data_IF_496319298607
#
_entry.id   IF_496319298607
#
_cell.length_a   1.000
_cell.length_b   1.000
_cell.length_c   1.000
_cell.angle_alpha   90.00
_cell.angle_beta   90.00
_cell.angle_gamma   90.00
#
_symmetry.space_group_name_H-M   'P 1'
#
loop_
_entity.id
_entity.type
_entity.pdbx_description
1 polymer ?
#
# COMPACT_ATOMS: atom_id res chain seq x y z
N UNK A 1 46.59 -50.45 83.86
CA UNK A 1 47.95 -50.67 83.60
C UNK A 1 48.45 -49.72 82.81
N UNK A 2 48.43 -49.02 82.93
CA UNK A 2 49.89 -48.24 83.04
C UNK A 2 50.14 -48.11 81.12
N UNK A 3 50.50 -46.78 80.12
CA UNK A 3 51.10 -45.63 80.78
C UNK A 3 50.34 -44.60 79.39
N UNK A 4 50.20 -43.14 79.68
CA UNK A 4 50.67 -42.35 78.73
C UNK A 4 52.05 -41.82 78.71
N UNK A 5 52.53 -41.70 77.25
CA UNK A 5 52.46 -39.79 77.49
C UNK A 5 52.39 -39.24 75.82
N UNK A 6 52.20 -38.16 75.90
CA UNK A 6 52.22 -37.13 75.90
C UNK A 6 53.11 -36.42 74.38
N UNK A 7 53.11 -35.53 74.03
CA UNK A 7 53.44 -34.53 72.82
C UNK A 7 52.80 -34.08 71.74
N UNK A 8 52.05 -32.68 72.17
CA UNK A 8 51.19 -31.91 71.69
C UNK A 8 52.55 -30.89 71.06
N UNK A 9 52.55 -30.50 69.64
CA UNK A 9 53.02 -29.81 68.67
C UNK A 9 51.97 -29.04 68.08
N UNK A 10 51.70 -28.04 68.54
CA UNK A 10 50.88 -26.72 67.66
C UNK A 10 51.76 -26.52 66.23
N UNK A 11 51.61 -27.10 65.15
CA UNK A 11 51.91 -25.99 63.91
C UNK A 11 50.48 -25.36 63.30
N UNK A 12 50.79 -23.99 63.43
CA UNK A 12 50.17 -22.88 63.18
C UNK A 12 49.70 -22.94 61.21
N UNK A 13 48.76 -23.26 60.95
CA UNK A 13 47.84 -23.30 59.66
C UNK A 13 47.56 -21.65 59.74
N UNK A 14 48.27 -21.49 58.64
CA UNK A 14 48.31 -19.88 57.94
C UNK A 14 47.02 -20.27 57.03
N UNK A 15 46.30 -19.45 57.34
CA UNK A 15 45.18 -19.05 57.04
C UNK A 15 45.54 -18.22 55.21
N UNK A 16 45.74 -18.88 54.47
CA UNK A 16 45.63 -17.92 53.20
C UNK A 16 44.05 -17.72 52.72
N UNK A 17 43.74 -16.31 52.42
CA UNK A 17 42.75 -15.77 52.36
C UNK A 17 42.56 -15.91 50.67
N UNK A 18 41.68 -16.92 50.28
CA UNK A 18 41.39 -16.78 48.16
C UNK A 18 40.31 -15.66 48.72
N UNK A 19 40.98 -14.68 48.05
CA UNK A 19 39.45 -13.27 47.54
C UNK A 19 38.87 -14.25 46.36
N UNK A 20 37.38 -14.51 46.49
CA UNK A 20 37.50 -14.58 44.88
C UNK A 20 36.65 -13.70 44.66
N UNK A 21 37.21 -13.12 43.85
CA UNK A 21 36.60 -11.61 43.08
C UNK A 21 35.89 -12.33 41.96
N UNK A 22 34.07 -12.30 42.47
CA UNK A 22 33.25 -12.67 41.70
C UNK A 22 32.96 -11.76 40.43
N UNK A 23 33.82 -11.83 39.59
CA UNK A 23 33.16 -10.67 38.61
C UNK A 23 31.98 -10.80 37.73
N UNK A 24 31.09 -9.86 38.63
CA UNK A 24 29.56 -10.15 37.58
C UNK A 24 29.94 -9.03 35.95
N UNK A 25 30.24 -10.35 35.31
CA UNK A 25 29.76 -10.01 33.72
C UNK A 25 28.01 -9.78 33.74
N UNK A 26 27.67 -8.18 33.98
CA UNK A 26 26.32 -7.91 33.38
C UNK A 26 26.76 -8.21 31.51
N UNK A 27 26.02 -9.21 31.33
CA UNK A 27 25.29 -9.67 30.10
C UNK A 27 24.40 -8.65 29.74
N UNK A 28 24.85 -7.78 28.83
CA UNK A 28 23.64 -6.58 28.63
C UNK A 28 23.10 -7.31 27.60
N UNK A 29 22.29 -8.14 27.61
CA UNK A 29 21.30 -8.52 26.46
C UNK A 29 20.56 -6.99 25.76
N UNK A 30 20.77 -7.25 24.16
CA UNK A 30 19.89 -6.26 23.88
C UNK A 30 18.93 -6.69 23.60
N UNK A 31 18.31 -5.64 24.27
CA UNK A 31 16.73 -5.42 24.20
C UNK A 31 16.40 -5.41 22.70
N UNK A 32 16.11 -6.34 22.07
CA UNK A 32 15.35 -6.23 20.77
C UNK A 32 14.00 -5.82 20.78
N UNK A 33 14.12 -4.16 20.84
CA UNK A 33 12.92 -3.87 20.45
C UNK A 33 12.29 -4.20 19.15
N UNK A 34 11.35 -4.77 19.41
CA UNK A 34 10.62 -5.73 18.02
C UNK A 34 10.20 -4.83 17.46
N UNK A 35 10.37 -4.42 16.00
CA UNK A 35 10.34 -3.77 15.67
C UNK A 35 8.40 -4.18 15.14
N UNK A 36 7.67 -3.12 15.21
CA UNK A 36 6.13 -2.70 14.92
C UNK A 36 5.97 -3.78 13.51
N UNK A 37 5.69 -4.84 13.25
CA UNK A 37 4.97 -5.08 11.74
C UNK A 37 3.77 -4.06 11.26
N UNK A 38 4.46 -3.63 10.26
CA UNK A 38 3.24 -3.09 9.71
C UNK A 38 2.11 -3.51 8.55
N UNK A 39 1.11 -3.23 8.80
CA UNK A 39 0.47 -3.82 8.25
C UNK A 39 -0.47 -3.03 7.16
N UNK A 40 -0.11 -3.71 6.03
CA UNK A 40 -0.37 -3.34 4.60
C UNK A 40 -1.65 -3.44 3.98
N UNK A 41 -2.54 -2.92 3.26
CA UNK A 41 -3.85 -2.83 2.45
C UNK A 41 -3.22 -2.65 0.96
N UNK A 42 -3.70 -3.51 0.18
CA UNK A 42 -3.45 -2.86 -1.31
C UNK A 42 -5.32 -3.26 -2.16
N UNK A 43 -5.53 -2.19 -2.78
CA UNK A 43 -6.96 -2.14 -3.07
C UNK A 43 -6.90 -3.31 -4.44
N UNK A 44 -8.07 -4.69 -4.09
CA UNK A 44 -8.10 -5.01 -5.04
C UNK A 44 -8.77 -4.58 -6.81
N UNK A 45 -7.75 -4.23 -7.49
CA UNK A 45 -7.97 -3.62 -8.76
C UNK A 45 -6.93 -3.88 -9.31
N UNK A 46 -6.74 -4.24 -10.20
CA UNK A 46 -6.41 -4.77 -11.70
C UNK A 46 -5.49 -3.57 -12.12
N UNK A 47 -4.52 -3.68 -12.70
CA UNK A 47 -3.22 -4.33 -12.32
C UNK A 47 -2.81 -3.85 -10.94
N UNK A 48 -3.68 -2.72 -9.76
CA UNK A 48 -2.34 -2.24 -8.86
C UNK A 48 -2.84 -3.29 -7.86
N UNK A 49 -3.73 -3.97 -7.64
CA UNK A 49 -3.74 -5.22 -6.76
C UNK A 49 -4.62 -6.17 -7.11
N UNK A 50 -4.05 -7.56 -6.94
CA UNK A 50 -4.84 -8.82 -6.94
C UNK A 50 -4.24 -10.10 -6.87
N UNK A 51 -4.91 -10.84 -6.74
CA UNK A 51 -4.35 -12.49 -6.64
C UNK A 51 -3.72 -13.16 -7.76
N UNK A 52 -3.04 -13.75 -8.02
CA UNK A 52 -2.32 -13.96 -9.26
C UNK A 52 -2.93 -15.71 -9.32
N UNK A 53 -2.85 -16.26 -10.83
CA UNK A 53 -3.05 -17.50 -10.41
C UNK A 53 -2.83 -18.76 -9.83
N UNK A 54 -1.74 -18.98 -9.09
CA UNK A 54 -1.35 -19.23 -7.43
C UNK A 54 -2.01 -18.69 -6.52
N UNK A 55 -3.20 -17.95 -6.38
CA UNK A 55 -3.77 -17.05 -5.28
C UNK A 55 -2.86 -16.41 -4.34
N UNK A 56 -1.53 -16.31 -4.95
CA UNK A 56 -0.96 -15.06 -3.71
C UNK A 56 -1.16 -13.97 -4.70
N UNK A 57 -1.13 -12.73 -3.44
CA UNK A 57 -1.53 -11.46 -4.03
C UNK A 57 -0.14 -10.66 -4.33
N UNK A 58 -0.70 -9.99 -5.44
CA UNK A 58 0.75 -9.37 -6.44
C UNK A 58 -0.12 -8.23 -6.93
N UNK A 59 0.78 -7.53 -7.71
CA UNK A 59 0.38 -5.78 -8.32
C UNK A 59 1.32 -4.81 -8.04
N UNK A 60 0.70 -3.98 -9.05
CA UNK A 60 1.76 -2.56 -8.91
C UNK A 60 2.22 -1.89 -7.39
N UNK A 61 0.79 -1.70 -6.98
CA UNK A 61 0.19 -0.82 -5.85
C UNK A 61 0.83 -2.16 -5.11
N UNK A 62 0.55 -3.31 -4.67
CA UNK A 62 1.42 -4.33 -4.31
C UNK A 62 2.80 -4.49 -3.18
N UNK A 63 3.10 -4.38 -4.73
CA UNK A 63 5.02 -4.29 -4.86
C UNK A 63 5.90 -2.93 -4.16
N UNK A 64 4.89 -1.95 -4.76
CA UNK A 64 5.15 -0.68 -3.76
C UNK A 64 5.01 -0.29 -2.71
N UNK A 65 3.98 -1.42 -2.17
CA UNK A 65 3.67 -1.27 -0.59
C UNK A 65 4.66 -1.68 -0.02
N UNK A 66 5.30 -3.11 -0.27
CA UNK A 66 6.10 -3.88 0.27
C UNK A 66 7.39 -3.24 0.33
N UNK A 67 8.32 -2.77 -1.20
CA UNK A 67 9.11 -2.06 -1.12
C UNK A 67 9.55 -0.68 -0.06
N UNK A 68 8.38 -0.46 -0.22
CA UNK A 68 8.28 0.80 0.79
C UNK A 68 8.63 0.46 2.56
N UNK A 69 8.49 -0.49 2.67
CA UNK A 69 8.13 -1.23 4.28
C UNK A 69 9.56 -1.61 3.98
N UNK A 70 10.18 -2.40 2.98
CA UNK A 70 11.61 -2.97 3.20
C UNK A 70 12.55 -1.93 2.81
N UNK A 71 12.39 -0.94 2.26
CA UNK A 71 13.08 -0.13 2.24
C UNK A 71 14.06 1.75 3.56
N UNK A 72 12.57 1.14 4.41
CA UNK A 72 12.53 1.95 5.99
C UNK A 72 12.69 0.92 6.45
N UNK A 73 13.28 -0.56 6.57
CA UNK A 73 13.55 -1.56 7.54
C UNK A 73 12.37 -1.76 8.39
N UNK A 74 11.10 -2.22 7.93
CA UNK A 74 10.33 -2.39 9.02
C UNK A 74 9.74 -4.21 8.29
N UNK A 75 9.35 -4.48 8.90
CA UNK A 75 8.71 -5.78 9.31
C UNK A 75 7.16 -5.49 8.80
N UNK A 76 6.29 -6.02 7.57
CA UNK A 76 5.23 -5.83 7.54
C UNK A 76 4.36 -7.37 6.68
N UNK A 77 3.15 -6.91 6.72
CA UNK A 77 2.15 -8.26 5.98
C UNK A 77 1.63 -7.54 5.08
N UNK A 78 0.78 -7.58 3.75
CA UNK A 78 0.38 -6.78 3.02
C UNK A 78 -0.56 -7.92 2.59
N UNK A 79 -1.86 -7.23 2.11
CA UNK A 79 -3.21 -7.51 1.89
C UNK A 79 -3.56 -7.44 0.72
N UNK A 80 -4.45 -8.24 0.19
CA UNK A 80 -5.59 -7.67 -1.11
C UNK A 80 -6.66 -7.57 -0.76
N UNK A 81 -7.25 -6.33 -0.48
CA UNK A 81 -8.77 -6.63 -0.14
C UNK A 81 -10.04 -5.61 -0.83
N UNK A 82 -11.12 -5.80 -0.65
CA UNK A 82 -12.00 -4.64 -1.35
C UNK A 82 -11.34 -3.29 -1.78
N UNK A 83 -11.81 -2.79 -2.25
CA UNK A 83 -11.96 -0.52 -2.18
C UNK A 83 -12.85 -0.21 -0.56
N UNK A 84 -13.73 -0.89 -0.59
CA UNK A 84 -14.52 -0.18 0.71
C UNK A 84 -13.76 -0.16 2.12
N UNK A 85 -13.62 -1.53 2.14
CA UNK A 85 -12.97 -2.16 3.04
C UNK A 85 -11.64 -1.10 4.06
N UNK A 86 -10.58 -0.72 2.64
CA UNK A 86 -9.33 -0.30 3.39
C UNK A 86 -9.43 1.12 3.64
N UNK A 87 -10.57 1.79 3.86
CA UNK A 87 -11.00 2.47 4.64
C UNK A 87 -11.55 2.72 6.35
N UNK A 88 -12.70 1.31 6.57
CA UNK A 88 -12.57 0.91 7.49
C UNK A 88 -11.55 0.37 7.91
N UNK A 89 -11.05 -0.54 7.68
CA UNK A 89 -9.87 -0.74 8.23
C UNK A 89 -8.84 -0.11 8.72
N UNK A 90 -8.64 1.16 8.11
CA UNK A 90 -7.78 2.39 8.65
C UNK A 90 -8.27 2.87 9.96
N UNK A 91 -9.65 2.96 10.08
CA UNK A 91 -10.53 3.94 10.98
C UNK A 91 -10.38 2.93 12.33
N UNK A 92 -10.43 1.86 12.05
CA UNK A 92 -10.00 0.96 13.31
C UNK A 92 -8.97 0.73 14.11
N UNK A 93 -7.20 1.37 12.71
CA UNK A 93 -6.43 0.73 12.87
C UNK A 93 -6.12 -0.76 12.68
N UNK A 94 -6.88 -1.44 12.14
CA UNK A 94 -6.90 -2.71 11.44
C UNK A 94 -6.01 -2.88 10.43
N UNK A 95 -5.58 -2.06 9.68
CA UNK A 95 -4.24 -1.76 9.06
C UNK A 95 -3.74 -0.43 8.87
N UNK A 96 -2.08 -0.45 8.65
CA UNK A 96 -1.42 1.05 9.04
C UNK A 96 -1.47 2.01 8.00
N UNK A 97 -1.42 1.00 6.40
CA UNK A 97 -1.46 1.83 5.72
C UNK A 97 -1.78 1.47 4.31
N UNK A 98 -2.34 2.29 3.57
CA UNK A 98 -3.20 2.17 2.01
C UNK A 98 -2.41 3.13 1.03
N UNK A 99 -2.02 2.72 -0.13
CA UNK A 99 -1.69 3.70 -1.38
C UNK A 99 -2.71 3.69 -2.20
N UNK A 100 -3.65 5.21 -2.46
CA UNK A 100 -4.47 5.14 -3.66
C UNK A 100 -4.62 6.92 -3.36
N UNK A 101 -5.50 6.96 -4.07
CA UNK A 101 -6.39 8.59 -4.23
C UNK A 101 -7.13 8.86 -3.18
N UNK A 102 -7.10 9.99 -2.60
CA UNK A 102 -7.65 10.88 -1.17
C UNK A 102 -9.24 11.04 -1.80
N UNK A 103 -9.96 10.49 -0.22
CA UNK A 103 -11.33 11.23 -0.34
C UNK A 103 -11.91 11.64 0.77
N UNK A 104 -12.72 12.45 0.95
CA UNK A 104 -13.04 13.20 2.67
C UNK A 104 -13.45 12.66 3.73
N UNK A 105 -13.80 11.21 3.10
CA UNK A 105 -14.01 9.98 4.02
C UNK A 105 -12.47 9.43 4.62
N UNK A 106 -11.60 8.83 4.10
CA UNK A 106 -10.18 8.87 3.98
C UNK A 106 -9.12 9.78 4.60
N UNK A 107 -9.33 11.31 4.35
CA UNK A 107 -8.89 12.15 5.11
C UNK A 107 -9.45 12.58 6.73
N UNK A 108 -10.65 12.00 7.05
CA UNK A 108 -10.86 11.76 8.41
C UNK A 108 -10.17 10.68 9.10
N UNK A 109 -9.64 9.70 8.51
CA UNK A 109 -9.16 8.29 9.57
C UNK A 109 -7.88 7.96 9.38
N UNK A 110 -7.45 9.18 8.06
CA UNK A 110 -5.75 8.66 7.75
C UNK A 110 -5.12 10.09 7.60
N UNK A 111 -3.70 9.89 7.26
CA UNK A 111 -3.05 11.09 7.57
C UNK A 111 -2.43 10.89 5.76
N UNK A 112 -2.20 11.87 4.92
CA UNK A 112 -2.01 11.49 3.82
C UNK A 112 0.04 12.17 3.85
N UNK A 113 0.94 10.76 4.21
CA UNK A 113 2.45 10.86 4.57
C UNK A 113 2.46 11.29 3.20
N UNK A 114 2.95 11.04 1.76
CA UNK A 114 3.46 11.13 0.65
C UNK A 114 3.00 11.18 -0.74
N UNK A 115 3.06 12.08 -1.46
CA UNK A 115 2.76 11.14 -2.78
C UNK A 115 3.14 10.22 -3.58
N UNK A 116 3.04 9.08 -3.86
CA UNK A 116 4.09 7.78 -4.52
C UNK A 116 3.80 8.05 -6.04
N UNK A 117 2.42 8.15 -6.98
CA UNK A 117 2.41 8.04 -8.15
C UNK A 117 1.49 9.08 -8.96
N UNK A 118 1.69 9.73 -9.78
CA UNK A 118 0.56 10.51 -10.31
C UNK A 118 0.34 9.51 -12.21
N UNK A 119 -1.15 9.27 -11.93
CA UNK A 119 -1.71 8.65 -13.08
C UNK A 119 -2.89 9.48 -14.25
N UNK A 120 -2.38 9.78 -15.10
CA UNK A 120 -3.62 10.34 -15.76
C UNK A 120 -5.28 9.56 -15.60
N UNK A 121 -6.13 10.55 -15.39
CA UNK A 121 -7.56 9.87 -15.78
C UNK A 121 -7.71 10.27 -17.05
N UNK A 122 -8.72 8.95 -17.43
CA UNK A 122 -8.78 8.64 -18.95
C UNK A 122 -10.33 8.44 -19.46
N UNK A 123 -10.83 9.03 -20.40
CA UNK A 123 -12.31 8.58 -21.19
C UNK A 123 -10.85 8.06 -22.12
N UNK A 124 -11.93 6.47 -22.27
CA UNK A 124 -11.50 5.37 -23.30
C UNK A 124 -13.01 5.22 -23.73
N UNK A 125 -12.86 5.31 -25.27
CA UNK A 125 -14.20 5.08 -26.26
C UNK A 125 -13.41 3.93 -27.26
N UNK A 126 -14.76 3.31 -27.94
CA UNK A 126 -15.07 2.28 -29.04
C UNK A 126 -14.22 3.47 -30.46
N UNK A 127 -13.26 2.69 -31.26
CA UNK A 127 -13.22 3.69 -32.57
C UNK A 127 -13.89 4.12 -33.12
N UNK A 128 -14.11 4.87 -33.74
CA UNK A 128 -15.07 6.01 -34.27
C UNK A 128 -15.74 7.35 -33.26
N UNK A 129 -15.15 6.74 -32.19
CA UNK A 129 -15.91 7.65 -31.48
C UNK A 129 -14.65 9.39 -31.50
N UNK A 130 -15.03 10.65 -30.88
CA UNK A 130 -14.78 11.65 -31.34
C UNK A 130 -14.66 12.74 -30.01
N UNK A 131 -14.64 11.83 -29.11
CA UNK A 131 -14.70 12.80 -27.62
C UNK A 131 -13.50 13.10 -27.45
N UNK A 132 -13.30 14.80 -27.16
CA UNK A 132 -12.46 16.05 -27.52
C UNK A 132 -12.21 16.62 -25.81
N UNK A 133 -13.53 17.14 -25.36
CA UNK A 133 -13.92 17.91 -24.15
C UNK A 133 -14.20 16.84 -23.53
N UNK A 134 -14.95 17.50 -22.12
CA UNK A 134 -15.73 17.14 -21.22
C UNK A 134 -16.84 17.10 -21.41
N UNK A 135 -17.23 18.24 -22.13
CA UNK A 135 -18.60 18.53 -22.48
C UNK A 135 -19.04 17.58 -23.88
N UNK A 136 -18.82 17.04 -24.70
CA UNK A 136 -19.02 15.87 -25.62
C UNK A 136 -19.46 14.45 -24.94
N UNK A 137 -19.59 14.61 -23.97
CA UNK A 137 -19.65 13.51 -22.98
C UNK A 137 -21.59 13.76 -22.30
N UNK A 138 -21.11 14.90 -22.37
CA UNK A 138 -23.08 14.83 -22.13
C UNK A 138 -24.19 14.41 -23.10
N UNK A 139 -25.24 14.03 -22.66
CA UNK A 139 -26.33 13.33 -22.78
C UNK A 139 -25.40 11.67 -23.62
N UNK A 140 -24.18 11.15 -22.63
CA UNK A 140 -23.75 10.23 -23.41
C UNK A 140 -23.93 9.00 -21.68
N UNK A 141 -23.72 8.08 -22.31
CA UNK A 141 -23.39 6.70 -20.82
C UNK A 141 -22.50 6.36 -20.68
N UNK A 142 -21.38 6.58 -19.52
CA UNK A 142 -20.36 6.31 -19.60
C UNK A 142 -19.80 5.18 -18.20
N UNK A 143 -19.21 4.22 -18.35
CA UNK A 143 -18.99 2.92 -17.60
C UNK A 143 -18.14 3.46 -16.79
N UNK A 144 -18.53 3.40 -15.25
CA UNK A 144 -17.62 3.61 -13.99
C UNK A 144 -17.39 2.91 -13.15
N UNK A 145 -16.39 2.40 -12.34
CA UNK A 145 -16.49 1.21 -11.53
C UNK A 145 -16.49 1.85 -10.08
N UNK A 146 -17.42 1.24 -9.43
CA UNK A 146 -18.28 1.35 -8.60
C UNK A 146 -17.15 2.29 -6.90
N UNK A 147 -18.09 3.25 -6.63
CA UNK A 147 -17.36 3.79 -5.41
C UNK A 147 -15.91 4.51 -5.68
N UNK A 148 -15.39 4.87 -7.30
CA UNK A 148 -14.51 5.08 -7.85
C UNK A 148 -14.44 6.57 -8.26
N UNK A 149 -13.77 7.67 -7.73
CA UNK A 149 -13.64 9.27 -8.01
C UNK A 149 -12.79 9.62 -9.08
N UNK A 150 -13.32 10.22 -10.27
CA UNK A 150 -12.32 10.01 -11.12
C UNK A 150 -12.27 11.66 -11.46
N UNK A 151 -12.46 12.45 -11.63
CA UNK A 151 -12.06 13.75 -11.90
C UNK A 151 -13.83 14.53 -11.57
N UNK A 152 -13.18 16.09 -10.67
CA UNK A 152 -14.22 16.66 -9.80
C UNK A 152 -15.19 17.24 -10.80
N UNK A 153 -15.29 17.63 -12.14
CA UNK A 153 -16.20 18.24 -13.05
C UNK A 153 -17.15 17.18 -13.56
N UNK A 154 -16.21 15.71 -13.89
CA UNK A 154 -16.44 14.76 -14.41
C UNK A 154 -17.31 13.86 -13.28
N UNK A 155 -17.67 13.80 -12.56
CA UNK A 155 -18.10 13.54 -11.11
C UNK A 155 -19.60 14.33 -10.69
N UNK A 156 -19.38 15.61 -10.89
CA UNK A 156 -20.42 16.59 -10.43
C UNK A 156 -21.67 16.54 -11.65
N UNK A 157 -20.96 16.39 -12.97
CA UNK A 157 -21.81 16.82 -14.27
C UNK A 157 -22.88 15.83 -14.37
N UNK A 158 -23.99 16.08 -14.17
CA UNK A 158 -25.30 15.72 -14.25
C UNK A 158 -25.97 15.18 -15.46
N UNK A 159 -25.57 16.01 -16.30
CA UNK A 159 -25.68 15.79 -18.10
C UNK A 159 -25.43 14.40 -18.19
N UNK A 160 -23.92 13.89 -17.76
CA UNK A 160 -23.75 12.49 -18.33
C UNK A 160 -24.17 11.50 -17.26
N UNK A 161 -24.60 10.51 -18.37
CA UNK A 161 -25.38 9.26 -17.46
C UNK A 161 -24.24 8.41 -17.17
N UNK A 162 -23.79 7.84 -15.45
CA UNK A 162 -22.77 7.20 -15.53
C UNK A 162 -23.65 5.95 -14.64
N UNK A 163 -23.08 4.78 -15.22
CA UNK A 163 -23.73 3.36 -15.03
C UNK A 163 -22.75 2.87 -14.09
N UNK A 164 -22.38 2.20 -12.80
CA UNK A 164 -21.80 1.29 -12.19
C UNK A 164 -21.23 0.15 -12.57
N UNK A 165 -19.91 -0.40 -12.77
CA UNK A 165 -19.68 -1.60 -13.20
C UNK A 165 -18.46 -2.12 -11.88
N UNK A 166 -18.58 -3.44 -11.79
CA UNK A 166 -17.52 -3.86 -10.47
C UNK A 166 -16.03 -3.59 -10.86
N UNK A 167 -15.97 -3.82 -11.77
CA UNK A 167 -13.93 -2.98 -12.81
C UNK A 167 -14.00 -2.83 -13.97
N UNK A 168 -12.61 -2.82 -14.23
CA UNK A 168 -12.34 -2.24 -15.73
C UNK A 168 -12.34 -3.20 -16.65
N UNK A 169 -12.35 -4.39 -16.27
CA UNK A 169 -12.93 -5.48 -17.46
C UNK A 169 -13.99 -5.39 -17.89
N UNK A 170 -15.35 -5.99 -16.94
CA UNK A 170 -16.34 -5.25 -17.13
C UNK A 170 -16.50 -4.32 -17.39
N UNK A 171 -16.15 -2.82 -17.61
CA UNK A 171 -16.88 -1.83 -17.61
C UNK A 171 -16.15 -1.57 -19.71
N UNK A 172 -15.18 -2.28 -19.96
CA UNK A 172 -14.44 -2.38 -21.37
C UNK A 172 -15.19 -3.30 -22.11
N UNK A 173 -15.63 -4.19 -21.84
CA UNK A 173 -16.66 -5.62 -22.10
C UNK A 173 -18.40 -4.98 -22.56
N UNK A 174 -18.57 -3.92 -21.48
CA UNK A 174 -20.07 -3.17 -21.90
C UNK A 174 -20.35 -2.67 -22.90
N UNK A 175 -19.30 -1.59 -22.68
CA UNK A 175 -18.83 -0.64 -23.95
C UNK A 175 -18.60 -1.31 -24.89
N UNK A 176 -17.63 -2.00 -25.92
CA UNK A 176 -17.57 -2.87 -27.05
C UNK A 176 -18.75 -3.70 -27.29
N UNK A 177 -19.42 -3.67 -26.10
CA UNK A 177 -20.58 -4.33 -26.74
C UNK A 177 -21.92 -3.20 -26.68
N UNK A 178 -21.52 -2.02 -27.41
CA UNK A 178 -22.76 -1.01 -27.15
C UNK A 178 -23.76 -0.43 -25.73
N UNK A 179 -22.90 -1.09 -25.03
CA UNK A 179 -24.07 -0.61 -23.75
C UNK A 179 -23.54 0.70 -22.83
N UNK A 180 -22.28 1.29 -23.35
CA UNK A 180 -21.68 2.11 -23.01
C UNK A 180 -20.99 2.58 -24.27
N UNK A 181 -20.93 4.59 -23.91
CA UNK A 181 -20.54 5.04 -24.87
C UNK A 181 -19.32 5.16 -24.54
N UNK A 182 -18.70 4.81 -23.45
CA UNK A 182 -17.00 5.21 -22.94
C UNK A 182 -16.92 4.72 -21.63
N UNK A 183 -16.00 4.36 -21.01
CA UNK A 183 -15.28 4.15 -19.79
C UNK A 183 -14.07 5.25 -19.41
N UNK A 184 -14.45 5.39 -18.07
CA UNK A 184 -13.70 6.04 -17.36
C UNK A 184 -12.46 5.12 -16.61
N UNK A 185 -11.42 5.94 -16.33
CA UNK A 185 -10.68 5.19 -15.11
C UNK A 185 -8.65 6.08 -15.39
N UNK A 186 -8.07 4.99 -14.58
CA UNK A 186 -6.48 5.77 -14.89
C UNK A 186 -6.53 4.99 -16.58
N UNK A 187 -5.28 5.26 -17.17
CA UNK A 187 -4.51 5.36 -18.45
C UNK A 187 -4.47 3.70 -18.17
N UNK A 188 -3.56 3.33 -17.15
CA UNK A 188 -2.87 1.79 -16.52
C UNK A 188 -3.99 0.82 -16.57
N UNK A 189 -5.07 1.09 -15.59
CA UNK A 189 -6.05 0.34 -15.28
C UNK A 189 -6.89 0.34 -16.65
N UNK A 190 -7.31 1.25 -17.26
CA UNK A 190 -8.10 0.65 -18.83
C UNK A 190 -7.39 0.28 -19.67
N UNK A 191 -6.02 0.47 -20.08
CA UNK A 191 -5.13 -0.20 -21.10
C UNK A 191 -4.93 -1.74 -20.67
N UNK A 192 -4.45 -2.07 -19.43
CA UNK A 192 -4.29 -3.04 -18.96
C UNK A 192 -5.44 -4.16 -19.27
N UNK A 193 -6.48 -3.76 -18.67
CA UNK A 193 -7.97 -4.54 -18.85
C UNK A 193 -8.76 -4.75 -19.90
N UNK A 194 -8.17 -3.45 -21.06
CA UNK A 194 -8.25 -4.02 -22.62
C UNK A 194 -7.63 -4.97 -23.18
N UNK A 195 -6.71 -4.95 -22.92
CA UNK A 195 -5.22 -5.84 -23.82
C UNK A 195 -5.74 -7.59 -22.96
N UNK A 196 -6.06 -7.23 -21.59
CA UNK A 196 -6.08 -8.76 -20.63
C UNK A 196 -7.89 -9.22 -21.67
N UNK A 197 -8.46 -8.25 -22.41
CA UNK A 197 -9.92 -8.39 -22.61
C UNK A 197 -10.00 -8.31 -24.26
N UNK A 198 -8.72 -8.63 -24.95
CA UNK A 198 -8.32 -8.97 -26.47
C UNK A 198 -8.45 -7.51 -27.15
N UNK A 199 -8.80 -6.78 -26.23
CA UNK A 199 -9.44 -5.27 -27.39
C UNK A 199 -7.76 -5.09 -27.61
N UNK A 200 -7.94 -4.83 -29.26
CA UNK A 200 -6.72 -4.30 -29.53
C UNK A 200 -6.88 -2.84 -29.66
N UNK A 201 -5.47 -2.08 -29.58
CA UNK A 201 -5.61 -0.55 -29.55
C UNK A 201 -6.11 0.17 -30.61
N UNK A 202 -6.30 -0.46 -31.76
CA UNK A 202 -6.86 -0.01 -33.16
C UNK A 202 -8.45 -0.09 -33.11
N UNK A 203 -9.33 -0.58 -31.91
CA UNK A 203 -10.60 -0.59 -31.67
C UNK A 203 -11.53 0.60 -30.69
N UNK A 204 -9.88 0.78 -30.32
CA UNK A 204 -10.56 2.07 -29.17
C UNK A 204 -10.10 3.44 -30.31
N UNK A 205 -10.46 4.39 -30.00
CA UNK A 205 -10.55 5.88 -30.19
C UNK A 205 -9.31 6.56 -29.41
N UNK A 206 -8.70 7.48 -29.86
CA UNK A 206 -7.71 8.16 -28.82
C UNK A 206 -8.73 8.53 -27.92
N UNK A 207 -7.67 8.37 -26.58
CA UNK A 207 -8.11 9.19 -25.05
C UNK A 207 -8.70 10.27 -25.19
N UNK A 208 -9.62 10.59 -24.51
CA UNK A 208 -9.89 11.95 -23.61
C UNK A 208 -9.01 11.87 -22.46
N UNK A 209 -7.99 13.05 -22.00
CA UNK A 209 -7.34 13.05 -20.79
C UNK A 209 -7.97 14.32 -19.89
N UNK A 210 -8.84 13.99 -19.04
CA UNK A 210 -9.46 15.01 -17.79
C UNK A 210 -8.30 15.49 -17.39
N UNK A 211 -7.45 14.20 -16.74
CA UNK A 211 -6.44 15.58 -15.50
C UNK A 211 -5.53 14.08 -15.35
N UNK A 212 -5.06 14.45 -13.76
CA UNK A 212 -3.63 13.44 -13.11
C UNK A 212 -4.95 13.16 -11.73
N UNK A 213 -4.81 11.65 -11.39
CA UNK A 213 -4.87 11.51 -10.01
C UNK A 213 -3.42 11.34 -9.34
N UNK A 214 -3.52 11.44 -8.02
CA UNK A 214 -2.42 11.30 -7.51
C UNK A 214 -2.87 10.47 -6.37
N UNK A 215 -1.77 9.33 -6.25
CA UNK A 215 -2.18 8.14 -5.46
C UNK A 215 -0.95 8.68 -4.19
N UNK A 216 -1.17 8.18 -3.46
CA UNK A 216 -1.14 9.33 -1.45
C UNK A 216 -0.64 7.52 -0.77
N UNK A 217 0.29 7.70 -0.19
CA UNK A 217 0.57 6.79 1.21
C UNK A 217 -0.21 7.28 2.51
N UNK A 218 -1.28 6.88 2.26
CA UNK A 218 -2.45 7.26 3.99
C UNK A 218 -2.02 6.09 4.97
N UNK A 219 -1.84 7.13 5.88
CA UNK A 219 -1.53 6.26 7.03
C UNK A 219 -1.95 6.36 8.34
N UNK A 220 -3.17 5.06 8.76
CA UNK A 220 -4.57 5.58 9.53
C UNK A 220 -3.35 6.08 11.23
N UNK A 221 -4.56 7.21 11.38
CA UNK A 221 -4.52 8.03 12.36
C UNK A 221 -4.66 7.38 13.45
N UNK A 222 -5.44 6.24 13.45
CA UNK A 222 -5.71 5.21 14.84
C UNK A 222 -4.27 4.51 14.98
N UNK A 223 -3.10 4.35 14.97
CA UNK A 223 -1.86 3.65 15.12
C UNK A 223 -0.61 4.67 14.11
N UNK A 224 -0.68 5.77 14.25
CA UNK A 224 0.19 6.64 13.63
C UNK A 224 0.93 7.04 14.93
N UNK A 225 2.70 6.66 14.83
CA UNK A 225 3.41 7.45 15.59
C UNK A 225 4.34 8.30 14.61
N UNK A 226 5.26 9.02 15.07
CA UNK A 226 6.01 9.85 14.25
C UNK A 226 7.27 9.34 13.79
N UNK A 227 7.63 8.39 14.87
CA UNK A 227 9.04 7.27 14.28
C UNK A 227 8.78 6.62 12.64
N UNK A 228 7.38 5.89 12.96
CA UNK A 228 6.93 5.43 11.73
C UNK A 228 6.46 5.93 10.30
N UNK A 229 6.33 7.48 11.00
CA UNK A 229 5.83 7.91 9.32
C UNK A 229 6.67 9.14 8.80
N UNK A 230 8.03 8.63 9.69
CA UNK A 230 9.07 9.74 9.18
C UNK A 230 10.12 8.83 8.42
N UNK A 231 10.10 7.28 8.96
CA UNK A 231 10.74 5.99 8.44
C UNK A 231 10.13 6.14 7.28
N UNK A 232 9.16 6.05 6.71
CA UNK A 232 7.93 5.79 5.68
C UNK A 232 8.63 6.87 4.45
N UNK A 233 8.48 8.37 4.92
CA UNK A 233 8.91 9.42 4.25
C UNK A 233 10.00 9.23 3.93
N UNK A 234 10.98 8.98 4.57
CA UNK A 234 12.39 8.92 4.23
C UNK A 234 12.62 8.09 3.05
N UNK A 235 12.01 6.47 3.50
CA UNK A 235 12.15 5.19 2.77
C UNK A 235 11.88 5.88 1.14
N UNK A 236 10.44 6.64 0.86
CA UNK A 236 9.95 7.09 -0.32
C UNK A 236 10.75 7.92 -1.23
N UNK A 237 11.09 9.01 -0.13
CA UNK A 237 12.30 9.78 -0.57
C UNK A 237 13.84 9.21 -1.15
N UNK A 238 14.11 8.34 -0.83
CA UNK A 238 15.29 7.97 -0.94
C UNK A 238 14.59 6.86 -2.49
N UNK A 239 13.92 6.11 -2.68
CA UNK A 239 13.21 5.34 -3.45
C UNK A 239 12.99 6.12 -4.26
N UNK A 240 12.37 7.36 -4.70
CA UNK A 240 12.25 8.18 -5.68
C UNK A 240 13.68 8.87 -6.10
N UNK A 241 14.56 9.27 -4.95
CA UNK A 241 15.81 9.47 -5.97
C UNK A 241 16.61 8.76 -6.30
N UNK A 242 16.57 7.60 -6.00
CA UNK A 242 17.63 6.32 -7.59
C UNK A 242 17.05 6.24 -8.65
N UNK A 243 15.83 7.40 -8.92
CA UNK A 243 15.11 7.26 -10.16
C UNK A 243 14.03 5.44 -10.50
N UNK A 244 14.15 4.79 -9.33
CA UNK A 244 13.11 3.62 -9.10
C UNK A 244 11.62 3.91 -9.25
N UNK A 245 11.55 4.50 -10.42
CA UNK A 245 10.17 5.11 -10.75
C UNK A 245 9.18 4.03 -9.82
N UNK A 246 8.75 4.69 -9.11
CA UNK A 246 7.29 3.75 -8.43
C UNK A 246 5.86 4.03 -9.32
N UNK A 247 6.99 3.91 -10.78
CA UNK A 247 6.26 4.12 -11.71
C UNK A 247 5.64 2.83 -12.71
N UNK A 248 4.55 2.87 -12.88
CA UNK A 248 3.77 1.63 -13.40
C UNK A 248 3.80 1.58 -15.23
#
# INVERSE_FOLDING_TARGET
MITLPAGLRWQSCRQTSVSFLMSLVLIALPLSVQARQLRIETIESLPFGYLDRNVQPTGIMFEIGNRIAEEAGMPYVNAVVPYARTVFDLERGDSDFVIRYTNEKLEQVAIQVATIVSLPTIILAPAGSSFRTLADLRGKTVGVVRGGRFDDAFDADGAITKIETNNYEQTLRMMMAGRFDAGIGSNVGLYFNAERAGIRREQLAPPLVLGEKHFYLHFSRKTADADTIAALTEAIKRLQARGERLTV
#
